data_IF_194514594586
#
_entry.id   IF_194514594586
#
_cell.length_a   1.000
_cell.length_b   1.000
_cell.length_c   1.000
_cell.angle_alpha   90.00
_cell.angle_beta   90.00
_cell.angle_gamma   90.00
#
_symmetry.space_group_name_H-M   'P 1'
#
loop_
_entity.id
_entity.type
_entity.pdbx_description
1 polymer ?
#
# COMPACT_ATOMS: atom_id res chain seq x y z
N UNK A 1 26.72 1.63 -5.17
CA UNK A 1 25.94 0.36 -4.69
C UNK A 1 27.07 -0.65 -5.07
N UNK A 2 28.15 -0.31 -6.01
CA UNK A 2 29.28 -1.46 -6.23
C UNK A 2 30.24 -2.15 -5.32
N UNK A 3 30.35 -1.67 -4.54
CA UNK A 3 31.48 -2.48 -3.11
C UNK A 3 29.89 -2.53 -1.59
N UNK A 4 28.69 -2.55 -1.97
CA UNK A 4 28.18 -3.11 -0.62
C UNK A 4 27.82 -4.65 -1.03
N UNK A 5 27.50 -5.75 0.31
CA UNK A 5 27.29 -6.48 0.34
C UNK A 5 25.86 -6.51 -0.34
N UNK A 6 24.49 -7.12 -0.29
CA UNK A 6 23.35 -7.42 -0.28
C UNK A 6 23.21 -8.35 -0.31
N UNK A 7 22.29 -8.72 0.93
CA UNK A 7 21.82 -9.62 1.77
C UNK A 7 20.43 -9.73 1.13
N UNK A 8 19.71 -10.70 0.97
CA UNK A 8 18.39 -11.16 0.95
C UNK A 8 17.85 -12.16 1.53
N UNK A 9 16.82 -11.21 2.48
CA UNK A 9 16.67 -12.17 3.49
C UNK A 9 14.79 -12.55 2.70
N UNK A 10 14.52 -14.14 2.85
CA UNK A 10 13.42 -14.54 1.97
C UNK A 10 12.99 -15.80 3.28
N UNK A 11 13.23 -15.90 4.34
CA UNK A 11 12.47 -16.37 5.17
C UNK A 11 12.08 -15.30 6.29
N UNK A 12 10.29 -15.21 6.92
CA UNK A 12 10.42 -14.66 8.21
C UNK A 12 11.19 -14.61 9.36
N UNK A 13 11.49 -15.95 9.55
CA UNK A 13 12.47 -15.86 10.67
C UNK A 13 13.76 -15.02 10.81
N UNK A 14 14.21 -15.47 9.72
CA UNK A 14 15.12 -14.39 9.29
C UNK A 14 15.49 -13.13 9.79
N UNK A 15 14.00 -12.28 8.65
CA UNK A 15 13.79 -11.17 8.43
C UNK A 15 13.42 -10.64 9.87
N UNK A 16 12.38 -11.27 11.03
CA UNK A 16 12.41 -11.30 12.28
C UNK A 16 13.38 -11.33 13.31
N UNK A 17 13.92 -12.34 13.41
CA UNK A 17 15.37 -12.09 14.03
C UNK A 17 16.82 -11.23 13.62
N UNK A 18 16.53 -10.82 12.15
CA UNK A 18 17.56 -9.75 12.30
C UNK A 18 17.33 -8.31 12.31
N UNK A 19 15.89 -7.84 11.89
CA UNK A 19 15.26 -6.72 11.91
C UNK A 19 14.57 -6.34 12.81
N UNK A 20 13.68 -7.17 13.37
CA UNK A 20 12.98 -6.82 14.80
C UNK A 20 13.94 -6.88 15.87
N UNK A 21 14.43 -8.72 16.40
CA UNK A 21 15.25 -8.64 17.29
C UNK A 21 16.76 -8.11 17.51
N UNK A 22 17.11 -7.84 16.67
CA UNK A 22 18.74 -7.24 16.05
C UNK A 22 18.44 -5.79 15.69
N UNK A 23 17.40 -5.32 15.54
CA UNK A 23 16.83 -3.59 15.37
C UNK A 23 17.88 -3.01 15.74
N UNK A 24 19.03 -2.47 16.61
CA UNK A 24 19.43 -1.66 16.52
C UNK A 24 21.00 -1.56 15.99
N UNK A 25 21.05 -2.75 15.16
CA UNK A 25 22.28 -3.10 14.42
C UNK A 25 21.77 -3.01 13.54
N UNK A 26 20.58 -3.49 12.61
CA UNK A 26 20.54 -3.97 11.44
C UNK A 26 19.07 -3.15 10.74
N UNK A 27 18.57 -1.93 11.42
CA UNK A 27 17.60 -0.98 11.05
C UNK A 27 17.87 0.19 10.69
N UNK A 28 19.23 0.78 10.49
CA UNK A 28 19.24 1.86 9.65
C UNK A 28 19.12 1.45 8.45
N UNK A 29 19.15 3.09 7.66
CA UNK A 29 18.91 3.32 6.37
C UNK A 29 20.23 3.28 5.48
N UNK A 30 19.89 2.46 4.08
CA UNK A 30 21.56 2.88 3.35
C UNK A 30 21.73 4.61 2.81
N UNK A 31 22.34 5.37 3.40
CA UNK A 31 22.19 6.89 2.81
C UNK A 31 21.80 6.77 0.62
N UNK A 32 20.88 7.16 0.84
CA UNK A 32 20.28 6.56 -0.42
C UNK A 32 20.04 7.89 -1.69
N UNK A 33 21.47 8.68 -1.09
CA UNK A 33 20.87 10.35 -1.43
C UNK A 33 21.32 9.74 -3.04
N UNK A 34 22.56 8.56 -3.37
CA UNK A 34 22.46 8.14 -4.85
C UNK A 34 21.09 7.87 -5.83
N UNK A 35 20.38 7.49 -5.02
CA UNK A 35 19.55 6.25 -5.83
C UNK A 35 18.20 7.51 -6.35
N UNK A 36 17.86 8.83 -5.26
CA UNK A 36 16.91 9.82 -4.98
C UNK A 36 17.42 10.85 -6.74
N UNK A 37 18.91 10.61 -6.67
CA UNK A 37 19.72 11.12 -7.82
C UNK A 37 20.02 10.32 -9.03
N UNK A 38 19.50 9.36 -9.08
CA UNK A 38 19.61 8.41 -10.37
C UNK A 38 18.52 7.82 -11.17
N UNK A 39 17.27 8.15 -9.58
CA UNK A 39 15.48 7.79 -10.48
C UNK A 39 15.37 9.31 -10.99
N UNK A 40 16.04 10.31 -10.82
CA UNK A 40 15.98 11.85 -11.76
C UNK A 40 17.14 11.66 -12.55
N UNK A 41 17.09 11.40 -13.90
CA UNK A 41 18.08 11.20 -14.86
C UNK A 41 18.97 12.63 -15.02
N UNK A 42 20.40 11.87 -15.01
CA UNK A 42 21.51 12.94 -14.74
C UNK A 42 21.57 13.74 -15.86
N UNK A 43 21.73 14.85 -15.54
CA UNK A 43 22.22 15.75 -16.30
C UNK A 43 21.55 17.93 -16.08
N UNK A 44 20.55 17.72 -15.89
CA UNK A 44 19.81 18.96 -15.40
C UNK A 44 19.84 18.92 -13.97
N UNK A 45 20.38 18.62 -13.30
CA UNK A 45 20.32 18.85 -11.43
C UNK A 45 20.47 19.40 -10.95
N UNK A 46 21.35 20.59 -11.10
CA UNK A 46 21.50 21.79 -10.28
C UNK A 46 20.01 22.77 -10.00
N UNK A 47 19.63 23.17 -11.53
CA UNK A 47 18.51 23.89 -11.53
C UNK A 47 17.19 23.47 -11.32
N UNK A 48 17.04 22.15 -11.87
CA UNK A 48 15.90 21.08 -11.33
C UNK A 48 15.33 20.72 -9.85
N UNK A 49 16.93 20.90 -9.52
CA UNK A 49 16.66 20.29 -7.75
C UNK A 49 16.18 21.76 -6.95
N UNK A 50 16.86 22.99 -7.07
CA UNK A 50 16.27 23.68 -6.51
C UNK A 50 14.78 24.14 -6.60
N UNK A 51 14.54 23.83 -8.26
CA UNK A 51 12.60 24.30 -9.06
C UNK A 51 12.38 23.55 -8.36
N UNK A 52 12.53 22.13 -7.82
CA UNK A 52 11.46 20.91 -7.29
C UNK A 52 11.65 21.16 -6.03
N UNK A 53 12.78 21.04 -5.30
CA UNK A 53 12.79 21.53 -3.78
C UNK A 53 11.92 22.63 -3.52
N UNK A 54 11.83 23.59 -4.24
CA UNK A 54 10.69 25.20 -4.00
C UNK A 54 9.74 24.62 -4.50
N UNK A 55 9.00 24.06 -5.43
CA UNK A 55 7.63 23.56 -5.71
C UNK A 55 7.16 22.37 -4.36
N UNK A 56 8.40 21.69 -3.87
CA UNK A 56 7.87 20.72 -3.05
C UNK A 56 7.66 21.13 -2.01
N UNK A 57 8.43 22.25 -1.01
CA UNK A 57 8.20 23.19 -0.39
C UNK A 57 7.24 24.07 -0.25
N UNK A 58 6.88 24.42 -1.33
CA UNK A 58 5.89 25.68 -1.01
C UNK A 58 4.20 24.84 -1.70
N UNK A 59 4.71 23.59 -2.06
CA UNK A 59 3.40 22.49 -1.73
C UNK A 59 2.85 22.12 -0.44
N UNK A 60 3.79 21.64 0.18
CA UNK A 60 3.76 20.98 1.47
C UNK A 60 3.60 21.84 3.04
N UNK A 61 4.34 23.12 2.55
CA UNK A 61 3.82 24.91 3.61
C UNK A 61 2.91 24.95 2.86
N UNK A 62 2.33 25.33 1.68
CA UNK A 62 0.99 25.73 1.65
C UNK A 62 -0.41 24.50 2.15
N UNK A 63 -0.07 23.05 1.90
CA UNK A 63 -0.91 22.53 2.25
C UNK A 63 -0.99 22.14 3.78
N UNK A 64 -0.04 22.36 4.47
CA UNK A 64 0.05 22.45 6.26
C UNK A 64 -1.01 23.83 6.73
N UNK A 65 -0.26 25.07 6.05
CA UNK A 65 -1.02 26.02 6.29
C UNK A 65 -2.39 26.11 6.46
N UNK A 66 -2.90 25.19 4.62
CA UNK A 66 -4.82 25.20 4.66
C UNK A 66 -5.28 24.43 5.35
N UNK A 67 -4.38 23.35 5.74
CA UNK A 67 -5.05 22.37 6.65
C UNK A 67 -4.99 23.30 8.47
N UNK A 68 -3.89 23.84 8.94
CA UNK A 68 -4.39 24.74 10.05
C UNK A 68 -5.07 26.16 9.65
N UNK A 69 -5.39 26.17 8.64
CA UNK A 69 -6.41 26.92 8.79
C UNK A 69 -7.93 26.43 8.74
N UNK A 70 -8.19 25.29 8.60
CA UNK A 70 -9.27 24.39 8.97
C UNK A 70 -9.87 24.12 9.91
N UNK A 71 -11.30 24.12 10.05
CA UNK A 71 -12.18 24.29 11.13
C UNK A 71 -12.48 22.43 11.86
N UNK A 72 -12.32 21.51 10.69
CA UNK A 72 -12.71 20.56 11.28
C UNK A 72 -10.86 19.76 11.98
N UNK A 73 -11.16 18.44 11.97
CA UNK A 73 -10.38 17.86 12.18
C UNK A 73 -9.35 17.36 10.87
N UNK A 74 -8.09 17.43 11.23
CA UNK A 74 -7.12 16.87 10.16
C UNK A 74 -5.65 16.58 10.61
N UNK A 75 -5.13 15.75 9.75
CA UNK A 75 -3.63 15.62 10.16
C UNK A 75 -2.92 16.58 10.22
N UNK A 76 -2.73 17.93 9.72
CA UNK A 76 -1.74 19.39 10.34
C UNK A 76 -2.35 19.98 11.27
N UNK A 77 -3.56 19.63 11.78
CA UNK A 77 -3.82 20.39 12.99
C UNK A 77 -3.65 19.06 14.19
N UNK A 78 -3.62 17.82 13.59
CA UNK A 78 -3.51 16.94 14.80
C UNK A 78 -1.83 17.23 14.80
N UNK A 79 -0.71 16.66 14.01
CA UNK A 79 0.20 17.05 14.47
C UNK A 79 0.61 18.23 14.56
N UNK A 80 0.48 19.43 14.28
CA UNK A 80 0.74 20.79 15.65
C UNK A 80 0.36 20.65 16.95
N UNK A 81 -0.79 19.96 16.99
CA UNK A 81 -1.23 20.00 18.77
C UNK A 81 -0.26 18.91 19.26
N UNK A 82 0.16 17.92 19.09
CA UNK A 82 1.12 16.68 19.64
C UNK A 82 2.68 17.45 19.85
N UNK A 83 3.21 18.18 18.27
CA UNK A 83 4.27 19.17 19.10
C UNK A 83 4.13 20.46 20.02
N UNK A 84 3.14 21.13 20.00
CA UNK A 84 3.27 21.86 21.24
C UNK A 84 2.80 21.34 22.25
N UNK A 85 2.09 20.15 22.56
CA UNK A 85 1.60 19.46 23.56
C UNK A 85 3.64 18.81 24.39
N UNK A 86 4.22 18.32 23.40
CA UNK A 86 5.63 17.81 23.44
C UNK A 86 6.25 18.76 24.42
N UNK A 87 6.12 20.35 24.21
CA UNK A 87 7.10 21.03 24.72
C UNK A 87 8.30 21.59 24.99
N UNK A 88 9.18 20.29 23.73
CA UNK A 88 10.65 19.72 24.03
C UNK A 88 11.35 19.76 22.84
N UNK A 89 10.33 19.72 21.81
CA UNK A 89 10.81 19.66 20.47
C UNK A 89 10.63 21.11 19.73
N UNK A 90 11.27 21.86 19.91
CA UNK A 90 11.28 23.11 18.19
C UNK A 90 11.60 22.29 17.09
N UNK A 91 10.54 22.32 16.64
CA UNK A 91 10.08 21.51 14.58
C UNK A 91 10.05 23.11 14.22
N UNK A 92 10.67 23.38 13.16
CA UNK A 92 10.70 23.99 12.75
C UNK A 92 8.96 23.83 11.51
N UNK A 93 8.53 24.81 10.69
CA UNK A 93 7.03 24.63 9.55
C UNK A 93 7.38 23.86 8.74
N UNK A 94 8.85 24.02 8.27
CA UNK A 94 9.26 23.36 7.06
C UNK A 94 9.16 21.86 6.92
N UNK A 95 9.96 21.59 8.66
CA UNK A 95 10.07 19.90 8.98
C UNK A 95 8.60 19.71 9.18
N UNK A 96 8.17 20.06 9.90
CA UNK A 96 6.01 19.97 9.84
C UNK A 96 5.68 19.84 8.91
N UNK A 97 5.73 20.66 7.43
CA UNK A 97 5.34 20.56 6.52
C UNK A 97 5.86 19.63 5.81
N UNK A 98 7.13 19.17 5.56
CA UNK A 98 7.35 18.16 4.93
C UNK A 98 7.54 16.31 5.07
N UNK A 99 7.31 16.22 7.02
CA UNK A 99 6.86 15.10 7.50
C UNK A 99 5.34 14.74 7.28
N UNK A 100 3.95 15.87 7.40
CA UNK A 100 3.37 15.73 6.75
C UNK A 100 3.02 14.99 5.67
N UNK A 101 3.68 16.25 4.48
CA UNK A 101 3.67 15.69 3.22
C UNK A 101 4.19 14.26 2.44
N UNK A 102 5.65 14.26 3.23
CA UNK A 102 5.69 12.37 2.64
C UNK A 102 5.03 11.65 3.71
N UNK A 103 4.62 12.05 4.44
CA UNK A 103 3.28 11.05 5.36
C UNK A 103 2.05 10.66 4.24
N UNK A 104 1.60 11.67 3.74
CA UNK A 104 0.18 11.89 3.00
C UNK A 104 0.63 10.84 1.80
N UNK A 105 2.02 11.59 0.97
CA UNK A 105 2.15 10.61 -0.46
C UNK A 105 2.30 9.22 -0.06
N UNK A 106 2.87 9.07 0.59
CA UNK A 106 3.43 7.74 1.42
C UNK A 106 1.86 6.23 1.11
N UNK A 107 0.78 7.54 1.94
CA UNK A 107 0.11 6.76 2.75
C UNK A 107 -1.36 6.65 0.97
N UNK A 108 -1.42 7.68 0.32
CA UNK A 108 -2.07 7.74 -1.17
C UNK A 108 -1.89 6.62 -1.99
N UNK A 109 -0.45 6.35 -2.30
CA UNK A 109 -0.12 5.35 -3.05
C UNK A 109 -0.32 3.74 -2.38
N UNK A 110 -0.14 3.71 -0.87
CA UNK A 110 0.34 2.29 -0.83
C UNK A 110 -1.48 1.90 -0.43
N UNK A 111 -2.15 3.12 -0.15
CA UNK A 111 -3.43 2.64 0.06
C UNK A 111 -4.52 2.70 -1.07
N UNK A 112 -4.37 2.95 -2.06
CA UNK A 112 -5.02 2.95 -3.22
C UNK A 112 -4.68 2.09 -4.02
N UNK A 113 -3.33 1.83 -4.06
CA UNK A 113 -3.23 0.25 -4.95
C UNK A 113 -3.70 -0.73 -4.35
N UNK A 114 -3.10 -1.04 -2.81
CA UNK A 114 -4.10 -1.69 -2.04
C UNK A 114 -5.47 -2.07 -2.04
N UNK A 115 -6.23 -0.99 -2.15
CA UNK A 115 -7.44 -0.77 -2.67
C UNK A 115 -8.10 -1.48 -3.97
N UNK A 116 -6.88 -0.96 -4.77
CA UNK A 116 -7.49 -1.77 -6.14
C UNK A 116 -6.85 -3.39 -6.11
N UNK A 117 -5.84 -3.91 -5.48
CA UNK A 117 -5.54 -5.17 -5.24
C UNK A 117 -6.69 -5.82 -4.70
N UNK A 118 -7.34 -5.33 -4.03
CA UNK A 118 -8.51 -5.93 -3.13
C UNK A 118 -9.58 -6.23 -4.23
N UNK A 119 -10.03 -4.99 -5.23
CA UNK A 119 -10.91 -5.71 -6.08
C UNK A 119 -10.26 -6.51 -7.35
N UNK A 120 -9.30 -6.56 -7.32
CA UNK A 120 -8.47 -7.75 -8.43
C UNK A 120 -8.79 -8.81 -6.96
N UNK A 121 -8.75 -8.97 -5.73
CA UNK A 121 -9.01 -10.17 -5.35
C UNK A 121 -10.26 -10.75 -5.59
N UNK A 122 -11.33 -9.99 -5.79
CA UNK A 122 -12.89 -9.73 -5.54
C UNK A 122 -13.04 -10.71 -7.04
N UNK A 123 -12.42 -10.33 -8.26
CA UNK A 123 -12.48 -10.80 -10.02
C UNK A 123 -11.96 -11.98 -9.65
N UNK A 124 -10.26 -11.93 -9.03
CA UNK A 124 -10.29 -13.21 -9.59
C UNK A 124 -10.43 -14.46 -8.56
N UNK A 125 -10.40 -14.30 -7.52
CA UNK A 125 -10.97 -14.91 -6.65
C UNK A 125 -11.98 -15.36 -5.68
N UNK A 126 -12.56 -14.43 -5.96
CA UNK A 126 -14.43 -14.17 -5.53
C UNK A 126 -15.39 -15.51 -5.73
N UNK A 127 -14.98 -16.43 -6.53
CA UNK A 127 -15.73 -18.00 -6.94
C UNK A 127 -15.44 -18.59 -5.96
N UNK A 128 -14.16 -18.23 -4.81
CA UNK A 128 -13.59 -19.51 -4.12
C UNK A 128 -15.08 -19.52 -3.10
N UNK A 129 -15.83 -18.24 -3.01
CA UNK A 129 -17.01 -18.27 -1.88
C UNK A 129 -16.60 -17.31 -0.53
N UNK A 130 -15.68 -16.85 -0.42
CA UNK A 130 -14.97 -15.52 0.47
C UNK A 130 -15.87 -14.22 0.30
N UNK A 131 -15.86 -14.08 -0.87
CA UNK A 131 -17.21 -12.70 -0.65
C UNK A 131 -18.46 -13.02 -0.29
N UNK A 132 -19.30 -14.10 -1.13
CA UNK A 132 -20.30 -14.40 -0.29
C UNK A 132 -20.65 -14.48 1.08
N UNK A 133 -19.74 -15.15 1.68
CA UNK A 133 -19.68 -15.12 3.16
C UNK A 133 -19.37 -14.02 3.94
N UNK A 134 -18.69 -13.24 3.51
CA UNK A 134 -18.29 -11.75 3.93
C UNK A 134 -19.43 -11.04 4.02
N UNK A 135 -20.50 -11.34 2.43
CA UNK A 135 -21.76 -10.50 2.01
C UNK A 135 -22.73 -10.75 3.33
N UNK A 136 -22.89 -12.51 3.69
CA UNK A 136 -23.89 -13.22 4.88
C UNK A 136 -23.25 -12.54 6.11
N UNK A 137 -21.89 -12.59 6.22
CA UNK A 137 -21.52 -11.64 7.67
C UNK A 137 -22.68 -10.08 7.77
N UNK A 138 -22.35 -9.76 6.55
CA UNK A 138 -23.32 -8.07 6.60
C UNK A 138 -24.46 -7.94 6.66
N UNK A 139 -25.00 -9.23 5.70
CA UNK A 139 -26.48 -9.10 6.13
C UNK A 139 -27.28 -9.36 7.68
N UNK A 140 -26.27 -10.29 8.03
CA UNK A 140 -26.53 -10.54 9.72
C UNK A 140 -26.50 -9.20 10.68
N UNK A 141 -24.89 -8.63 10.64
CA UNK A 141 -24.77 -7.77 11.38
C UNK A 141 -24.93 -6.85 10.92
N UNK A 142 -25.24 -5.61 10.17
CA UNK A 142 -25.31 -4.26 9.41
C UNK A 142 -26.70 -4.61 9.04
N UNK A 143 -27.15 -5.46 7.53
CA UNK A 143 -28.40 -5.32 7.13
C UNK A 143 -28.28 -3.96 5.69
N UNK A 144 -29.32 -3.90 5.38
CA UNK A 144 -29.14 -2.95 4.06
C UNK A 144 -29.45 -1.59 4.72
N UNK A 145 -29.71 -1.25 5.79
CA UNK A 145 -30.71 0.34 6.44
C UNK A 145 -29.44 1.30 6.43
N UNK A 146 -28.35 1.05 6.80
CA UNK A 146 -27.03 2.10 6.79
C UNK A 146 -25.67 1.39 6.31
N UNK A 147 -24.70 2.36 5.31
CA UNK A 147 -23.28 1.73 5.60
C UNK A 147 -22.77 1.39 6.69
N UNK A 148 -21.95 0.59 6.52
CA UNK A 148 -21.03 -0.50 7.87
C UNK A 148 -20.24 0.94 8.10
N UNK A 149 -19.77 0.94 9.34
CA UNK A 149 -18.88 1.92 10.15
C UNK A 149 -17.74 1.10 11.20
N UNK A 150 -17.00 1.80 11.71
CA UNK A 150 -16.29 1.33 12.77
C UNK A 150 -16.93 0.29 13.65
N UNK A 151 -17.92 0.50 14.40
CA UNK A 151 -18.68 0.63 15.42
C UNK A 151 -19.14 -0.84 15.15
N UNK A 152 -19.20 -1.02 13.65
CA UNK A 152 -19.38 -2.61 13.46
C UNK A 152 -18.10 -3.88 13.84
N UNK A 153 -16.82 -3.41 13.36
CA UNK A 153 -16.28 -4.03 13.40
C UNK A 153 -15.89 -5.56 14.10
N UNK A 154 -16.36 -5.37 15.59
CA UNK A 154 -16.38 -6.29 16.28
C UNK A 154 -17.19 -7.49 15.96
N UNK A 155 -18.65 -6.93 15.10
CA UNK A 155 -19.24 -7.85 14.75
C UNK A 155 -18.90 -8.83 13.22
N UNK A 156 -18.00 -7.92 12.42
CA UNK A 156 -17.61 -8.63 11.09
C UNK A 156 -16.11 -8.93 11.48
N UNK A 157 -16.03 -9.82 12.22
CA UNK A 157 -14.96 -10.17 12.65
C UNK A 157 -14.27 -10.71 11.35
N UNK A 158 -14.46 -11.39 9.69
CA UNK A 158 -14.07 -11.86 8.71
C UNK A 158 -13.57 -10.78 7.57
N UNK A 159 -13.98 -9.53 8.16
CA UNK A 159 -13.16 -8.82 7.18
C UNK A 159 -12.07 -8.46 7.18
N UNK A 160 -11.76 -8.59 9.03
CA UNK A 160 -9.99 -8.39 9.65
C UNK A 160 -9.49 -9.52 9.01
N UNK A 161 -9.99 -10.75 8.42
CA UNK A 161 -8.93 -11.81 8.39
C UNK A 161 -9.09 -11.69 6.44
N UNK A 162 -9.86 -11.00 5.99
CA UNK A 162 -10.19 -10.42 4.52
C UNK A 162 -8.72 -9.64 4.11
N UNK A 163 -8.62 -8.36 5.29
CA UNK A 163 -7.25 -7.22 4.97
C UNK A 163 -6.15 -7.82 5.31
N UNK A 164 -5.96 -8.82 6.20
CA UNK A 164 -4.81 -9.10 6.30
C UNK A 164 -4.41 -10.64 5.35
N UNK A 165 -5.24 -11.22 4.47
CA UNK A 165 -5.15 -11.77 3.68
C UNK A 165 -4.45 -10.69 2.07
N UNK A 166 -4.97 -9.88 1.86
CA UNK A 166 -4.64 -8.88 1.05
C UNK A 166 -3.46 -8.38 1.17
N UNK A 167 -3.31 -7.94 2.13
CA UNK A 167 -1.54 -8.03 2.50
C UNK A 167 -0.94 -8.39 2.57
N UNK A 168 -1.05 -9.52 2.60
CA UNK A 168 0.28 -11.26 2.30
C UNK A 168 -0.21 -11.14 0.80
N UNK A 169 -1.38 -11.93 0.19
CA UNK A 169 -1.53 -11.87 -1.29
C UNK A 169 -0.41 -10.81 -1.89
N UNK A 170 -1.00 -9.69 -1.80
CA UNK A 170 -0.09 -8.87 -2.38
C UNK A 170 0.57 -7.84 -1.67
N UNK A 171 1.65 -7.58 -1.44
CA UNK A 171 2.20 -6.71 -0.15
C UNK A 171 2.74 -5.71 -0.98
N UNK A 172 2.10 -4.70 -0.29
CA UNK A 172 2.28 -3.40 -0.81
C UNK A 172 4.07 -2.56 -1.75
N UNK A 173 4.99 -3.23 -0.41
CA UNK A 173 6.35 -3.27 -1.48
C UNK A 173 7.18 -4.59 -1.18
N UNK A 174 6.79 -5.11 -2.30
CA UNK A 174 7.04 -6.19 -2.63
C UNK A 174 9.08 -6.71 -2.36
N UNK A 175 9.68 -5.90 -2.52
CA UNK A 175 10.65 -6.03 -2.39
C UNK A 175 11.32 -5.25 -0.50
N UNK A 176 10.00 -5.24 0.02
CA UNK A 176 10.09 -4.65 1.49
C UNK A 176 11.31 -2.96 1.26
N UNK A 177 11.56 -2.50 2.13
CA UNK A 177 12.51 -1.45 2.28
C UNK A 177 13.81 -1.70 2.50
N UNK A 178 15.08 -1.52 2.00
CA UNK A 178 16.30 -1.29 2.53
C UNK A 178 16.92 -1.23 4.03
N UNK A 179 17.40 -2.24 4.32
CA UNK A 179 18.28 -1.81 5.69
C UNK A 179 19.55 -2.13 5.65
N UNK A 180 20.35 -1.40 6.81
CA UNK A 180 21.70 -1.18 6.56
C UNK A 180 22.63 -1.45 7.97
N UNK A 181 23.72 -1.92 7.58
CA UNK A 181 24.46 -2.87 8.78
C UNK A 181 25.13 -1.93 9.03
N UNK A 182 25.63 -1.40 9.97
CA UNK A 182 26.93 -0.31 10.30
C UNK A 182 28.11 -0.98 10.81
N UNK A 183 28.00 -2.34 11.34
CA UNK A 183 28.71 -3.18 11.92
C UNK A 183 28.43 -4.64 11.75
N UNK A 184 29.95 -5.32 11.74
CA UNK A 184 29.70 -6.22 11.19
C UNK A 184 28.45 -7.21 12.05
N UNK A 185 27.99 -8.03 11.66
CA UNK A 185 26.94 -9.01 12.36
C UNK A 185 27.33 -10.96 11.95
N UNK A 186 26.32 -11.64 12.78
CA UNK A 186 26.50 -12.58 12.42
C UNK A 186 25.27 -13.29 12.47
N UNK A 187 24.50 -14.54 11.85
CA UNK A 187 23.35 -14.88 11.61
C UNK A 187 23.59 -16.49 11.16
N UNK A 188 23.36 -17.15 12.49
CA UNK A 188 23.22 -18.77 12.20
C UNK A 188 24.62 -19.50 11.33
N UNK A 189 25.91 -18.13 12.02
CA UNK A 189 26.80 -18.97 12.00
C UNK A 189 27.23 -18.21 10.19
N UNK A 190 26.62 -17.38 9.58
CA UNK A 190 27.00 -16.27 8.53
C UNK A 190 27.25 -15.21 8.95
N UNK A 191 28.40 -14.79 8.61
CA UNK A 191 29.01 -13.89 8.54
C UNK A 191 28.65 -12.29 7.89
N UNK A 192 27.93 -11.29 8.16
CA UNK A 192 27.64 -10.25 7.91
C UNK A 192 28.52 -8.75 7.92
N UNK A 193 28.76 -8.82 6.81
CA UNK A 193 30.05 -7.69 6.69
C UNK A 193 29.61 -6.30 7.34
N UNK A 194 30.23 -5.39 8.26
CA UNK A 194 29.77 -4.12 8.13
C UNK A 194 29.77 -3.50 6.79
N UNK A 195 28.62 -2.33 6.71
CA UNK A 195 28.19 -1.98 5.43
C UNK A 195 27.51 -2.33 4.78
N UNK A 196 27.11 -3.35 4.84
CA UNK A 196 26.04 -4.22 4.54
C UNK A 196 24.44 -3.72 4.09
N UNK A 197 23.43 -4.01 3.08
CA UNK A 197 22.68 -3.53 2.55
C UNK A 197 21.65 -4.99 2.89
N UNK A 198 20.98 -4.96 3.88
CA UNK A 198 19.52 -6.15 4.08
C UNK A 198 18.44 -5.71 3.52
N UNK A 199 17.41 -6.73 2.73
CA UNK A 199 16.68 -6.57 1.62
C UNK A 199 15.57 -7.40 2.43
N UNK A 200 14.45 -6.92 3.30
CA UNK A 200 13.42 -8.56 3.24
C UNK A 200 12.86 -8.18 1.94
N UNK A 201 13.06 -9.38 1.43
CA UNK A 201 12.22 -9.42 0.36
C UNK A 201 10.52 -10.01 0.82
N UNK A 202 9.83 -9.21 1.10
CA UNK A 202 8.62 -9.20 1.42
C UNK A 202 7.73 -9.95 0.65
N UNK A 203 7.57 -10.10 -0.97
CA UNK A 203 7.04 -11.40 -1.83
C UNK A 203 7.64 -12.92 -1.60
N UNK A 204 8.33 -12.69 -1.04
CA UNK A 204 9.12 -14.65 -0.65
C UNK A 204 8.66 -14.62 0.43
N UNK A 205 8.67 -13.55 1.23
CA UNK A 205 8.32 -14.04 3.20
C UNK A 205 7.17 -14.57 3.30
N UNK A 206 6.19 -13.24 2.23
CA UNK A 206 4.28 -13.84 2.18
C UNK A 206 4.18 -15.27 1.64
N UNK A 207 4.96 -15.82 0.83
CA UNK A 207 4.75 -17.12 0.41
C UNK A 207 5.83 -18.22 0.87
N UNK A 208 6.41 -18.18 1.95
CA UNK A 208 7.09 -18.96 2.97
C UNK A 208 6.09 -20.12 2.96
N UNK A 209 6.32 -21.56 2.32
CA UNK A 209 4.91 -22.30 2.38
C UNK A 209 4.84 -23.06 3.65
N UNK A 210 6.24 -23.04 4.49
CA UNK A 210 6.26 -23.68 5.63
C UNK A 210 5.52 -22.69 6.39
N UNK A 211 5.06 -21.48 6.45
CA UNK A 211 4.67 -20.79 7.34
C UNK A 211 3.18 -20.67 6.88
N UNK A 212 3.03 -19.96 5.36
CA UNK A 212 1.39 -19.84 4.55
C UNK A 212 1.05 -21.63 4.33
N UNK A 213 1.92 -22.41 3.85
CA UNK A 213 0.84 -23.70 2.88
C UNK A 213 1.30 -23.57 2.08
N UNK A 214 1.06 -24.43 1.11
CA UNK A 214 1.48 -24.94 -0.41
C UNK A 214 0.46 -23.89 -1.21
N UNK A 215 -0.91 -23.18 -0.85
CA UNK A 215 -1.42 -22.69 -1.87
C UNK A 215 -0.77 -21.05 -1.53
N UNK A 216 -0.14 -20.59 -1.55
CA UNK A 216 0.53 -19.31 -1.30
C UNK A 216 -0.02 -18.11 -2.40
N UNK A 217 -0.23 -18.63 -3.55
CA UNK A 217 -0.38 -17.96 -4.94
C UNK A 217 -2.04 -17.80 -4.56
N UNK A 218 -3.03 -18.26 -3.90
CA UNK A 218 -4.44 -18.45 -4.03
C UNK A 218 -4.96 -17.17 -2.51
N UNK A 219 -5.55 -16.55 -3.08
CA UNK A 219 -6.27 -15.60 -2.36
C UNK A 219 -7.18 -16.27 -1.09
N UNK A 220 -7.01 -16.83 0.19
CA UNK A 220 -7.70 -18.24 0.92
C UNK A 220 -7.74 -16.98 2.44
N UNK A 221 -9.02 -15.84 2.52
CA UNK A 221 -9.04 -15.68 3.94
C UNK A 221 -9.34 -16.32 5.13
N UNK A 222 -9.74 -17.49 4.73
CA UNK A 222 -9.61 -18.81 5.51
C UNK A 222 -8.52 -19.38 6.85
N UNK A 223 -7.30 -18.73 6.08
CA UNK A 223 -6.35 -19.38 6.40
C UNK A 223 -6.13 -18.39 7.80
N UNK A 224 -7.10 -17.35 8.07
CA UNK A 224 -6.31 -16.28 8.74
C UNK A 224 -7.30 -16.63 10.19
N UNK A 225 -8.48 -17.48 10.01
CA UNK A 225 -9.37 -18.25 11.08
C UNK A 225 -8.53 -19.13 12.60
N UNK A 226 -7.98 -18.24 13.36
CA UNK A 226 -7.52 -18.98 14.39
C UNK A 226 -6.27 -18.53 14.84
N UNK A 227 -4.98 -19.20 15.25
CA UNK A 227 -3.79 -18.73 15.28
C UNK A 227 -3.46 -17.72 14.16
N UNK A 228 -3.65 -16.45 14.44
CA UNK A 228 -2.99 -16.24 12.64
C UNK A 228 -1.63 -16.00 12.63
N UNK A 229 -1.23 -15.53 11.52
CA UNK A 229 0.01 -16.11 11.26
C UNK A 229 1.67 -14.43 11.64
N UNK A 230 2.36 -15.03 11.66
CA UNK A 230 3.70 -13.67 11.78
C UNK A 230 3.48 -12.75 10.94
N UNK A 231 3.24 -11.38 11.53
CA UNK A 231 3.41 -10.46 10.65
C UNK A 231 4.94 -9.40 9.91
N UNK A 232 4.60 -9.61 8.79
CA UNK A 232 5.74 -8.99 7.72
C UNK A 232 5.39 -7.98 7.20
N UNK A 233 4.11 -7.67 6.76
CA UNK A 233 3.18 -6.49 5.70
C UNK A 233 3.71 -5.35 6.45
N UNK A 234 3.77 -4.58 7.39
CA UNK A 234 4.33 -3.04 7.33
C UNK A 234 5.90 -3.33 7.95
N UNK A 235 6.76 -4.11 7.70
CA UNK A 235 7.97 -4.17 8.29
C UNK A 235 8.53 -4.40 9.59
N UNK A 236 9.60 -3.90 10.09
CA UNK A 236 10.16 -4.47 11.19
C UNK A 236 10.36 -3.58 12.58
N UNK A 237 10.30 -3.94 13.58
CA UNK A 237 11.67 -3.87 14.84
C UNK A 237 11.09 -1.82 14.74
N UNK A 238 12.01 -1.10 14.68
CA UNK A 238 12.37 0.47 14.82
C UNK A 238 11.70 0.96 13.66
N UNK A 239 12.24 0.26 12.77
CA UNK A 239 10.96 1.11 11.41
C UNK A 239 10.15 0.66 10.93
N UNK A 240 9.21 0.11 11.89
CA UNK A 240 7.94 -0.47 11.50
C UNK A 240 7.28 0.86 10.93
N UNK A 241 6.26 0.21 10.11
CA UNK A 241 5.80 1.59 9.43
C UNK A 241 4.47 2.15 10.53
N UNK A 242 4.77 3.89 10.44
CA UNK A 242 4.40 4.61 11.61
C UNK A 242 3.00 4.64 11.02
N UNK A 243 2.29 4.34 9.72
CA UNK A 243 1.11 4.12 9.23
C UNK A 243 0.19 2.89 9.42
N UNK A 244 0.43 1.78 9.72
CA UNK A 244 0.09 0.50 9.99
C UNK A 244 -1.73 0.80 9.96
N UNK A 245 -2.07 1.57 11.31
CA UNK A 245 -3.03 1.63 11.73
C UNK A 245 -4.26 2.03 10.79
N UNK A 246 -3.81 3.30 10.44
CA UNK A 246 -4.59 3.90 9.42
C UNK A 246 -4.27 3.42 8.40
N UNK A 247 -3.46 2.59 7.97
CA UNK A 247 -3.84 1.70 6.45
C UNK A 247 -4.61 0.41 6.77
N UNK A 248 -4.28 -0.22 7.92
CA UNK A 248 -5.99 -1.13 8.24
C UNK A 248 -6.67 -0.98 8.26
N UNK A 249 -7.65 0.56 9.07
CA UNK A 249 -8.58 0.83 9.35
C UNK A 249 -9.21 1.69 7.79
N UNK A 250 -8.46 1.79 7.10
CA UNK A 250 -8.87 2.31 5.34
C UNK A 250 -9.70 1.21 4.68
N UNK A 251 -8.70 0.10 4.93
CA UNK A 251 -8.64 -1.12 4.04
C UNK A 251 -10.15 -1.72 4.26
N UNK A 252 -10.26 -1.88 6.18
CA UNK A 252 -10.86 -2.33 6.53
C UNK A 252 -12.23 -1.74 6.10
N UNK A 253 -12.35 -0.67 6.49
CA UNK A 253 -14.10 0.38 6.28
C UNK A 253 -13.96 0.45 4.52
N UNK A 254 -12.88 0.19 3.47
CA UNK A 254 -13.07 0.41 2.50
C UNK A 254 -13.85 -1.02 1.73
N UNK A 255 -13.25 -2.37 2.33
CA UNK A 255 -13.24 -3.34 1.61
C UNK A 255 -14.92 -3.58 2.47
N UNK A 256 -14.71 -3.43 3.51
CA UNK A 256 -16.48 -3.59 4.15
C UNK A 256 -17.49 -2.92 3.66
N UNK A 257 -17.35 -1.95 3.48
CA UNK A 257 -18.22 -1.03 2.34
C UNK A 257 -18.63 -1.75 0.99
N UNK A 258 -16.98 -1.85 0.31
CA UNK A 258 -17.78 -2.34 -1.13
C UNK A 258 -18.54 -3.48 -1.14
N UNK A 259 -17.74 -4.71 0.09
CA UNK A 259 -18.79 -6.08 -0.18
C UNK A 259 -20.09 -5.76 0.10
N UNK A 260 -20.56 -4.86 1.04
CA UNK A 260 -21.91 -4.85 1.71
C UNK A 260 -22.68 -3.96 0.38
N UNK A 261 -21.96 -3.00 -0.40
CA UNK A 261 -22.81 -2.52 -1.46
C UNK A 261 -22.92 -3.56 -2.49
N UNK A 262 -21.96 -4.23 -3.24
CA UNK A 262 -21.88 -4.57 -4.36
C UNK A 262 -21.20 -6.31 -4.57
N UNK A 263 -21.79 -6.71 -5.15
CA UNK A 263 -21.59 -8.00 -6.21
C UNK A 263 -20.50 -7.54 -7.23
N UNK A 264 -19.17 -7.47 -6.85
CA UNK A 264 -17.57 -7.31 -8.08
C UNK A 264 -17.46 -8.16 -8.69
N UNK A 265 -17.64 -8.08 -10.26
CA UNK A 265 -17.20 -8.71 -11.50
C UNK A 265 -16.11 -8.30 -11.76
N UNK A 266 -15.72 -9.16 -12.72
CA UNK A 266 -14.95 -9.02 -13.93
C UNK A 266 -15.64 -8.03 -15.00
N UNK A 267 -15.25 -7.15 -15.54
CA UNK A 267 -15.47 -6.06 -16.69
C UNK A 267 -15.97 -7.12 -18.37
N UNK A 268 -16.55 -6.56 -18.95
CA UNK A 268 -16.89 -6.87 -20.38
C UNK A 268 -16.03 -6.70 -21.26
N UNK A 269 -16.38 -7.67 -23.05
CA UNK A 269 -15.72 -7.23 -23.41
C UNK A 269 -16.46 -6.71 -24.71
N UNK A 270 -16.76 -5.96 -26.00
CA UNK A 270 -17.12 -6.04 -26.80
C UNK A 270 -17.87 -7.02 -26.92
N UNK A 271 -18.07 -7.98 -26.87
CA UNK A 271 -18.90 -9.37 -27.05
C UNK A 271 -19.65 -9.31 -26.33
N UNK A 272 -19.52 -9.02 -25.00
CA UNK A 272 -20.52 -9.54 -23.67
C UNK A 272 -19.95 -10.27 -22.76
N UNK A 273 -18.35 -10.54 -22.82
CA UNK A 273 -17.74 -11.83 -22.44
C UNK A 273 -16.89 -11.49 -21.22
N UNK A 274 -16.59 -12.21 -19.47
CA UNK A 274 -15.45 -11.73 -18.79
C UNK A 274 -14.15 -11.28 -19.63
N UNK A 275 -13.51 -10.34 -19.24
CA UNK A 275 -12.32 -9.87 -19.16
C UNK A 275 -11.48 -10.50 -18.39
N UNK A 276 -10.20 -11.32 -18.99
CA UNK A 276 -9.39 -11.74 -17.86
C UNK A 276 -8.54 -10.55 -17.20
N UNK A 277 -8.42 -10.82 -15.61
CA UNK A 277 -7.70 -10.17 -15.15
C UNK A 277 -6.29 -10.65 -14.62
N UNK A 278 -4.99 -9.87 -15.18
CA UNK A 278 -3.98 -10.54 -14.45
C UNK A 278 -3.54 -9.97 -13.11
N UNK A 279 -3.50 -11.08 -12.20
CA UNK A 279 -2.92 -10.47 -10.84
C UNK A 279 -1.68 -10.22 -10.38
N UNK A 280 -1.14 -10.05 -11.39
CA UNK A 280 0.55 -9.56 -11.46
C UNK A 280 0.29 -7.97 -11.05
N UNK A 281 1.66 -7.36 -10.87
CA UNK A 281 1.99 -6.11 -10.44
C UNK A 281 3.28 -5.64 -11.26
N UNK A 282 2.74 -4.04 -11.30
CA UNK A 282 4.30 -3.29 -11.80
C UNK A 282 5.26 -3.74 -11.00
N UNK A 283 6.73 -3.14 -11.23
CA UNK A 283 7.82 -3.32 -10.88
C UNK A 283 7.72 -1.76 -10.31
N UNK A 284 8.28 -1.83 -9.04
CA UNK A 284 8.66 -0.44 -7.83
C UNK A 284 8.43 -0.18 -6.69
N UNK A 285 8.59 0.44 -5.92
CA UNK A 285 8.44 0.29 -4.60
C UNK A 285 7.60 0.11 -4.11
N UNK A 286 6.15 0.55 -4.76
CA UNK A 286 4.96 0.14 -4.42
C UNK A 286 4.62 -0.54 -5.16
N UNK A 287 3.70 -1.72 -5.19
CA UNK A 287 3.21 -2.88 -6.48
C UNK A 287 2.13 -2.21 -6.86
N UNK A 288 1.68 -1.93 -7.93
CA UNK A 288 0.30 -1.49 -8.32
C UNK A 288 -0.39 -2.64 -9.69
N UNK A 289 -1.70 -3.09 -9.33
CA UNK A 289 -1.73 -4.00 -9.83
C UNK A 289 -2.13 -3.67 -11.74
N UNK A 290 -1.80 -4.85 -12.51
CA UNK A 290 -2.36 -3.77 -13.79
C UNK A 290 -3.30 -3.61 -14.05
N UNK A 291 -3.76 -2.35 -15.23
CA UNK A 291 -4.87 -2.19 -15.77
C UNK A 291 -6.17 -3.38 -15.63
N UNK A 292 -7.43 -3.12 -15.34
CA UNK A 292 -8.38 -4.10 -15.61
C UNK A 292 -9.61 -3.57 -15.57
N UNK A 293 -10.63 -4.15 -15.52
CA UNK A 293 -11.90 -3.37 -15.64
C UNK A 293 -12.49 -4.36 -15.24
N UNK A 294 -13.26 -3.66 -14.00
CA UNK A 294 -14.24 -4.02 -13.14
C UNK A 294 -15.84 -3.72 -13.19
N UNK A 295 -16.74 -4.69 -12.64
CA UNK A 295 -18.50 -4.22 -12.85
C UNK A 295 -18.94 -4.36 -11.07
N UNK A 296 -19.55 -3.11 -11.04
CA UNK A 296 -20.48 -3.68 -9.89
C UNK A 296 -21.67 -3.49 -9.70
N UNK A 297 -22.19 -4.74 -9.16
CA UNK A 297 -23.83 -4.76 -9.52
C UNK A 297 -23.93 -4.31 -7.53
N UNK A 298 -24.78 -3.85 -8.04
CA UNK A 298 -25.40 -3.50 -6.44
C UNK A 298 -25.93 -5.14 -5.92
N UNK A 299 -25.94 -5.01 -4.64
CA UNK A 299 -26.17 -6.69 -4.09
C UNK A 299 -27.71 -6.12 -3.97
N UNK A 300 -28.52 -4.95 -3.46
CA UNK A 300 -29.59 -5.07 -3.62
C UNK A 300 -30.11 -3.47 -3.47
N UNK A 301 -31.59 -3.19 -4.17
CA UNK A 301 -31.97 -2.23 -4.36
C UNK A 301 -31.97 -0.93 -3.61
N UNK A 302 -31.61 -1.47 -2.11
CA UNK A 302 -31.29 -0.41 -1.06
C UNK A 302 -30.38 0.10 -1.17
N UNK A 303 -29.15 -0.40 -1.92
CA UNK A 303 -28.00 0.24 -2.09
C UNK A 303 -28.23 1.65 -2.31
N UNK A 304 -28.38 2.42 -3.57
CA UNK A 304 -28.76 2.91 -4.25
C UNK A 304 -29.07 4.28 -3.31
N UNK A 305 -30.18 3.98 -2.86
CA UNK A 305 -30.86 4.94 -1.72
C UNK A 305 -30.12 5.01 -0.47
N UNK A 306 -29.49 4.33 0.31
CA UNK A 306 -28.12 4.53 1.38
C UNK A 306 -27.36 5.26 0.47
N UNK A 307 -26.36 4.55 -0.33
CA UNK A 307 -25.32 5.26 -0.62
C UNK A 307 -25.56 6.89 -1.36
N UNK A 308 -26.81 6.61 -1.71
CA UNK A 308 -27.45 8.58 -2.42
C UNK A 308 -27.78 9.30 -0.74
N UNK A 309 -28.41 8.92 -0.12
CA UNK A 309 -28.27 9.73 1.17
C UNK A 309 -27.25 9.64 2.58
N UNK A 310 -26.21 8.74 2.16
CA UNK A 310 -25.01 8.96 3.35
C UNK A 310 -24.15 9.32 2.48
N UNK A 311 -24.37 9.25 1.03
CA UNK A 311 -22.98 9.64 -0.03
C UNK A 311 -22.94 11.20 -0.25
N UNK A 312 -23.94 11.91 0.07
CA UNK A 312 -24.11 12.96 -0.39
C UNK A 312 -23.11 14.35 0.47
N UNK A 313 -21.78 13.87 0.54
CA UNK A 313 -20.77 14.76 1.14
C UNK A 313 -20.82 16.37 -0.12
N UNK A 314 -21.23 16.15 -1.20
CA UNK A 314 -20.89 17.17 -1.90
C UNK A 314 -21.49 18.72 -1.32
N UNK A 315 -21.98 19.11 -0.52
CA UNK A 315 -22.44 19.94 -0.03
C UNK A 315 -21.63 20.27 1.67
N UNK A 316 -20.84 19.43 1.92
CA UNK A 316 -19.73 19.63 3.64
C UNK A 316 -18.36 19.56 3.53
N UNK A 317 -18.01 19.55 1.88
CA UNK A 317 -16.37 19.57 1.64
C UNK A 317 -16.59 20.30 0.37
N UNK A 318 -15.78 20.91 0.12
CA UNK A 318 -15.05 21.88 -1.18
C UNK A 318 -14.33 20.77 -1.91
N UNK A 319 -14.33 19.85 -1.41
CA UNK A 319 -13.01 19.02 -2.35
C UNK A 319 -14.05 17.22 -2.71
N UNK A 320 -15.23 16.94 -2.18
CA UNK A 320 -15.90 16.16 -2.67
C UNK A 320 -16.50 16.22 -4.20
N UNK A 321 -15.60 16.22 -5.07
CA UNK A 321 -16.37 16.05 -6.25
C UNK A 321 -15.96 14.86 -6.80
N UNK A 322 -17.29 13.89 -6.42
CA UNK A 322 -17.53 12.84 -6.79
C UNK A 322 -19.20 12.90 -7.49
N UNK A 323 -19.68 12.77 -8.53
CA UNK A 323 -20.89 13.14 -9.32
C UNK A 323 -22.04 11.33 -9.07
N UNK A 324 -22.52 11.61 -8.09
CA UNK A 324 -23.15 10.49 -8.49
C UNK A 324 -24.34 9.80 -9.13
N UNK A 325 -24.82 11.40 -9.69
CA UNK A 325 -25.54 11.14 -11.03
C UNK A 325 -25.08 10.12 -12.12
N UNK A 326 -24.17 10.15 -12.26
CA UNK A 326 -23.08 9.38 -13.13
C UNK A 326 -23.16 7.76 -13.23
N UNK A 327 -23.79 7.11 -12.14
CA UNK A 327 -23.89 6.07 -11.90
C UNK A 327 -24.85 4.83 -12.34
N UNK A 328 -24.86 4.72 -13.59
CA UNK A 328 -26.09 4.00 -14.65
C UNK A 328 -25.41 2.27 -14.61
N UNK A 329 -26.52 1.74 -14.55
CA UNK A 329 -26.32 0.30 -13.78
C UNK A 329 -24.97 -0.59 -14.64
N UNK A 330 -24.31 0.12 -15.99
CA UNK A 330 -23.44 -0.60 -16.40
C UNK A 330 -21.73 -0.24 -16.31
N UNK A 331 -21.59 1.07 -15.54
CA UNK A 331 -20.07 1.11 -15.22
C UNK A 331 -19.27 0.15 -15.03
N UNK A 332 -18.24 -0.39 -16.54
CA UNK A 332 -17.08 -0.67 -16.34
C UNK A 332 -15.80 0.75 -16.07
N UNK A 333 -15.53 0.24 -14.85
CA UNK A 333 -14.34 1.51 -14.33
C UNK A 333 -13.13 0.81 -15.00
N UNK A 334 -12.97 1.66 -16.25
CA UNK A 334 -12.09 1.96 -17.22
C UNK A 334 -11.48 3.45 -16.44
N UNK A 335 -10.79 3.26 -15.35
CA UNK A 335 -10.32 4.85 -14.64
C UNK A 335 -8.28 4.86 -14.76
N UNK A 336 -7.91 5.21 -16.24
CA UNK A 336 -6.96 5.90 -16.66
C UNK A 336 -7.63 7.38 -16.08
N UNK A 337 -6.62 7.59 -15.22
CA UNK A 337 -6.63 9.03 -14.90
C UNK A 337 -6.05 9.93 -15.89
N UNK A 338 -6.28 10.19 -17.28
CA UNK A 338 -5.73 10.78 -17.83
C UNK A 338 -4.74 12.33 -17.42
N UNK A 339 -3.92 11.53 -17.43
CA UNK A 339 -2.24 12.65 -16.60
C UNK A 339 -1.96 12.89 -18.98
N UNK A 340 -2.89 14.00 -19.53
CA UNK A 340 -2.38 14.86 -20.26
C UNK A 340 -1.78 14.09 -21.92
N UNK A 341 -2.26 13.82 -23.30
CA UNK A 341 -2.06 13.31 -24.42
C UNK A 341 -1.08 13.58 -24.66
N UNK A 342 -0.74 14.58 -24.57
CA UNK A 342 0.84 15.19 -25.15
C UNK A 342 2.41 15.17 -25.02
N UNK A 343 2.70 13.70 -23.66
CA UNK A 343 4.31 13.73 -23.59
C UNK A 343 4.46 12.36 -23.80
N UNK A 344 4.87 11.71 -25.31
CA UNK A 344 5.61 11.07 -25.45
C UNK A 344 6.59 11.16 -24.76
N UNK A 345 6.97 9.79 -23.85
CA UNK A 345 8.25 9.63 -23.68
C UNK A 345 8.54 8.58 -24.35
N UNK A 346 9.60 8.47 -25.18
CA UNK A 346 10.47 7.07 -25.61
C UNK A 346 11.52 6.62 -24.82
N UNK A 347 11.15 5.29 -24.23
CA UNK A 347 11.86 4.49 -23.61
C UNK A 347 12.81 3.69 -24.78
N UNK A 348 14.35 4.28 -24.53
CA UNK A 348 15.29 3.11 -25.31
C UNK A 348 14.83 1.42 -25.15
N UNK A 349 14.72 0.59 -26.54
CA UNK A 349 15.03 -0.76 -26.64
C UNK A 349 16.18 -0.51 -26.40
N UNK A 350 16.87 -1.50 -25.67
CA UNK A 350 17.88 -2.58 -26.48
C UNK A 350 19.21 -2.18 -24.98
N UNK A 351 19.49 -2.87 -24.29
CA UNK A 351 20.40 -3.62 -23.63
C UNK A 351 21.25 -4.69 -24.21
N UNK A 352 21.60 -4.85 -24.98
CA UNK A 352 22.59 -6.46 -25.45
C UNK A 352 23.55 -6.52 -24.30
N UNK A 353 23.90 -7.16 -23.80
CA UNK A 353 24.85 -8.57 -23.46
C UNK A 353 26.23 -7.52 -23.21
N UNK A 354 26.42 -7.46 -21.83
CA UNK A 354 27.63 -7.24 -21.69
C UNK A 354 27.71 -8.03 -19.77
N UNK A 355 28.09 -8.98 -19.82
CA UNK A 355 28.97 -9.20 -18.75
C UNK A 355 30.07 -9.18 -18.46
N UNK A 356 30.34 -8.23 -17.15
CA UNK A 356 31.52 -8.90 -16.09
C UNK A 356 31.45 -7.98 -15.06
N UNK A 357 30.58 -8.22 -13.74
CA UNK A 357 30.65 -7.43 -12.50
C UNK A 357 29.55 -8.71 -11.52
N UNK A 358 30.64 -9.40 -10.64
CA UNK A 358 30.26 -10.39 -9.94
C UNK A 358 29.88 -9.40 -8.53
N UNK A 359 28.86 -8.76 -8.71
CA UNK A 359 28.01 -8.28 -7.18
C UNK A 359 27.91 -9.36 -6.49
N UNK A 360 28.23 -9.39 -5.22
CA UNK A 360 27.93 -11.38 -4.24
C UNK A 360 26.91 -10.98 -3.88
N UNK A 361 25.29 -11.28 -4.33
CA UNK A 361 24.50 -11.04 -3.63
C UNK A 361 24.29 -12.84 -3.03
N UNK A 362 23.91 -12.14 -1.63
CA UNK A 362 23.49 -13.83 -1.00
C UNK A 362 21.98 -13.53 -0.32
N UNK A 363 21.59 -15.26 -0.90
CA UNK A 363 20.41 -15.24 -0.33
C UNK A 363 20.57 -16.06 0.85
N UNK A 364 19.47 -15.55 1.92
CA UNK A 364 19.15 -16.53 3.00
C UNK A 364 18.15 -16.84 2.85
N UNK A 365 18.01 -18.31 3.20
CA UNK A 365 16.35 -19.52 2.98
C UNK A 365 17.40 -20.63 4.01
N UNK A 366 16.19 -20.74 3.84
CA UNK A 366 16.23 -22.02 5.28
C UNK A 366 16.41 -22.94 4.12
#
# INVERSE_FOLDING_TARGET
MADQNVIILTSNEAAHNLLAKQGATFSDRPHFIVAQELALQVSKIYTLFYSHWEKQRALHSGNLERGLRGTSWNFSRQMQRAIDAMKEIDMPVEELALNIGIMSDAALDASTEMMMCFLVACITEGHRGWMAKAQDDMDRGVGGGRLPGFEDRLGLPYINVIVEELLRWRPAGAAGVPHFSKVEGNYEGYRIPANSVVIPNHWSITREEAVFGPDVESFVPEQWLGEGFPTVRFGYGRRVCPKRHIARNSLWIFDARLLWAFDIKPGLNKLGEPVEVDTKGTDGLVTKPLPFKARFVPSGDWVREVVTREGDTWGLSPYAKTNVSSIEPSYCLSGSIDLNPDLTILLPHELSDHSSAINRTFVLAH
#
